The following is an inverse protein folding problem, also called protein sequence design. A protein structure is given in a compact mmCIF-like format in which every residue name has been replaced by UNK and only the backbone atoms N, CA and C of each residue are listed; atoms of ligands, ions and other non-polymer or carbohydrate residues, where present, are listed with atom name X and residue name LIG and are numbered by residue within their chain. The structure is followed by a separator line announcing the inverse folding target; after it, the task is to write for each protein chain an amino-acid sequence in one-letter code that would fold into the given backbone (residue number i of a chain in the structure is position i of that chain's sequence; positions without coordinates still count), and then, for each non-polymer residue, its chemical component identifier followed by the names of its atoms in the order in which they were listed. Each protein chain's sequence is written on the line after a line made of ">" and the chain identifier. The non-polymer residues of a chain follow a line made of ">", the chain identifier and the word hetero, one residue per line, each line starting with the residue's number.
data_IF_231605229373
#
_entry.id   IF_231605229373
#
_cell.length_a   1.000
_cell.length_b   1.000
_cell.length_c   1.000
_cell.angle_alpha   90.00
_cell.angle_beta   90.00
_cell.angle_gamma   90.00
#
_symmetry.space_group_name_H-M   'P 1'
#
loop_
_entity.id
_entity.type
_entity.pdbx_description
1 polymer ?
#
# COMPACT_ATOMS: atom_id res chain seq x y z
N UNK A 1 -11.56 4.51 -13.12
CA UNK A 1 -12.26 4.32 -12.05
C UNK A 1 -13.33 3.39 -12.16
N UNK A 2 -13.86 2.18 -11.46
CA UNK A 2 -14.79 1.41 -11.60
C UNK A 2 -16.30 1.75 -10.81
N UNK A 3 -15.44 1.58 -9.36
CA UNK A 3 -16.65 1.89 -8.33
C UNK A 3 -15.67 2.85 -7.40
N UNK A 4 -16.58 3.88 -7.30
CA UNK A 4 -16.22 4.41 -5.97
C UNK A 4 -17.19 4.77 -4.97
N UNK A 5 -16.84 5.00 -3.65
CA UNK A 5 -17.08 5.36 -2.08
C UNK A 5 -16.84 6.42 -1.79
N UNK A 6 -17.35 7.43 -2.13
CA UNK A 6 -17.23 8.60 -1.38
C UNK A 6 -18.53 9.17 -0.21
N UNK A 7 -17.95 9.58 0.37
CA UNK A 7 -18.60 10.06 1.81
C UNK A 7 -20.11 9.27 2.04
N UNK A 8 -19.35 8.15 2.25
CA UNK A 8 -20.09 6.86 2.80
C UNK A 8 -20.27 6.37 3.94
N UNK A 9 -21.62 5.96 4.75
CA UNK A 9 -20.91 4.89 5.97
C UNK A 9 -21.32 3.43 5.87
N UNK A 10 -20.80 2.72 6.73
CA UNK A 10 -21.99 1.17 6.69
C UNK A 10 -22.26 0.49 5.41
N UNK A 11 -20.70 0.61 4.59
CA UNK A 11 -21.28 0.00 3.24
C UNK A 11 -20.39 -1.67 3.38
N UNK A 12 -21.21 -2.36 2.46
CA UNK A 12 -20.82 -3.74 2.32
C UNK A 12 -20.69 -3.98 1.23
N UNK A 13 -19.53 -4.18 0.07
CA UNK A 13 -19.06 -4.64 -1.41
C UNK A 13 -18.64 -6.60 -0.59
N UNK A 14 -19.43 -6.96 -1.75
CA UNK A 14 -19.23 -8.62 -1.85
C UNK A 14 -19.50 -9.59 -3.10
N UNK A 15 -18.57 -10.03 -3.15
CA UNK A 15 -18.01 -10.75 -4.90
C UNK A 15 -18.61 -9.84 -5.93
N UNK A 16 -17.73 -8.59 -5.65
CA UNK A 16 -17.59 -8.05 -6.96
C UNK A 16 -16.39 -8.78 -7.80
N UNK A 17 -16.34 -8.76 -9.21
CA UNK A 17 -15.77 -8.31 -10.05
C UNK A 17 -15.58 -7.39 -10.79
N UNK A 18 -14.60 -6.95 -11.23
CA UNK A 18 -13.89 -5.91 -12.16
C UNK A 18 -13.22 -6.46 -12.79
N UNK A 19 -12.93 -6.24 -14.53
CA UNK A 19 -11.76 -6.32 -15.08
C UNK A 19 -11.54 -5.13 -16.33
N UNK A 20 -10.05 -4.91 -16.41
CA UNK A 20 -9.82 -4.10 -17.74
C UNK A 20 -8.81 -3.88 -18.05
N UNK A 21 -8.33 -4.31 -19.40
CA UNK A 21 -6.79 -4.48 -19.60
C UNK A 21 -5.84 -3.70 -18.76
N UNK A 22 -4.66 -4.22 -18.62
CA UNK A 22 -3.30 -4.04 -17.58
C UNK A 22 -2.68 -2.72 -18.29
N UNK A 23 -2.63 -2.49 -19.43
CA UNK A 23 -2.55 -0.99 -19.96
C UNK A 23 -3.20 -0.14 -19.55
N UNK A 24 -4.16 -0.17 -19.26
CA UNK A 24 -5.63 0.39 -19.34
C UNK A 24 -5.36 2.11 -18.44
N UNK A 25 -5.20 3.31 -18.18
CA UNK A 25 -4.19 4.07 -17.52
C UNK A 25 -5.80 4.33 -16.43
N UNK A 26 -5.52 4.55 -15.30
CA UNK A 26 -6.79 5.14 -14.10
C UNK A 26 -7.75 4.13 -14.26
N UNK A 27 -7.97 3.01 -14.52
CA UNK A 27 -9.03 2.27 -13.90
C UNK A 27 -9.17 1.29 -12.79
N UNK A 28 -8.57 2.41 -11.92
CA UNK A 28 -9.21 1.81 -10.13
C UNK A 28 -9.94 0.79 -10.37
N UNK A 29 -9.93 -0.26 -9.69
CA UNK A 29 -11.02 -1.38 -9.10
C UNK A 29 -11.90 -0.56 -8.29
N UNK A 30 -11.73 -0.52 -6.79
CA UNK A 30 -12.38 0.05 -5.64
C UNK A 30 -11.33 1.20 -5.04
N UNK A 31 -12.17 2.44 -5.42
CA UNK A 31 -11.48 3.55 -5.08
C UNK A 31 -12.75 3.89 -3.74
N UNK A 32 -12.01 4.30 -2.41
CA UNK A 32 -12.53 4.34 -1.20
C UNK A 32 -12.27 6.01 -0.42
N UNK A 33 -12.98 6.82 -0.95
CA UNK A 33 -12.75 8.08 -0.25
C UNK A 33 -13.75 8.72 1.26
N UNK A 34 -13.23 9.61 2.05
CA UNK A 34 -14.26 10.15 3.08
C UNK A 34 -15.09 9.14 3.78
N UNK A 35 -15.24 7.35 3.53
CA UNK A 35 -16.00 6.37 3.85
C UNK A 35 -15.93 5.88 5.29
N UNK A 36 -16.92 5.80 5.65
CA UNK A 36 -16.75 5.10 7.04
C UNK A 36 -17.12 3.89 7.49
N UNK A 37 -16.76 2.81 7.84
CA UNK A 37 -17.23 1.30 8.09
C UNK A 37 -17.32 0.31 7.17
N UNK A 38 -16.39 0.17 6.13
CA UNK A 38 -16.35 0.02 5.09
C UNK A 38 -15.95 -1.42 4.71
N UNK A 39 -16.76 -2.74 4.25
CA UNK A 39 -16.22 -3.67 4.20
C UNK A 39 -16.28 -4.94 3.22
N UNK A 40 -15.37 -4.76 2.46
CA UNK A 40 -14.82 -5.56 0.77
C UNK A 40 -14.63 -6.79 1.25
N UNK A 41 -15.23 -7.73 0.61
CA UNK A 41 -15.41 -8.94 0.51
C UNK A 41 -15.25 -10.39 -0.30
N UNK A 42 -14.54 -11.17 -0.86
CA UNK A 42 -14.59 -11.51 -1.85
C UNK A 42 -14.75 -11.28 -3.01
N UNK A 43 -13.97 -10.32 -3.17
CA UNK A 43 -13.93 -9.40 -4.66
C UNK A 43 -12.69 -9.92 -5.73
N UNK A 44 -12.76 -9.78 -6.89
CA UNK A 44 -12.13 -10.10 -8.09
C UNK A 44 -11.50 -8.63 -9.08
N UNK A 45 -10.42 -8.39 -8.98
CA UNK A 45 -10.04 -7.13 -9.42
C UNK A 45 -8.75 -7.22 -10.55
N UNK A 46 -9.24 -6.55 -11.16
CA UNK A 46 -8.26 -7.08 -13.16
C UNK A 46 -8.00 -5.10 -13.18
N UNK A 47 -7.26 -4.76 -13.41
CA UNK A 47 -7.54 -3.48 -14.29
C UNK A 47 -5.98 -3.52 -14.10
N UNK A 48 -5.64 -1.85 -14.81
CA UNK A 48 -4.48 -1.25 -15.46
C UNK A 48 -3.92 -0.19 -14.13
N UNK A 49 -4.77 -0.27 -12.94
CA UNK A 49 -4.29 0.59 -11.81
C UNK A 49 -4.98 0.12 -10.59
N UNK A 50 -4.75 0.82 -9.29
CA UNK A 50 -5.54 -0.12 -8.15
C UNK A 50 -6.32 -0.85 -7.97
N UNK A 51 -6.23 -1.77 -7.40
CA UNK A 51 -7.16 -3.07 -7.61
C UNK A 51 -8.22 -1.93 -6.09
N UNK A 52 -7.89 -1.70 -5.06
CA UNK A 52 -8.02 -1.39 -4.26
C UNK A 52 -7.03 -0.25 -3.95
N UNK A 53 -8.04 1.35 -3.71
CA UNK A 53 -7.29 2.85 -3.56
C UNK A 53 -7.96 3.01 -2.30
N UNK A 54 -7.20 3.09 -0.55
CA UNK A 54 -7.83 3.69 0.21
C UNK A 54 -7.45 5.39 0.35
N UNK A 55 -8.25 6.08 0.26
CA UNK A 55 -7.61 8.14 0.69
C UNK A 55 -8.29 8.72 1.30
N UNK A 56 -7.85 10.08 1.42
CA UNK A 56 -7.96 10.95 2.58
C UNK A 56 -9.33 11.07 3.44
N UNK A 57 -9.59 10.89 4.71
CA UNK A 57 -11.18 10.80 4.98
C UNK A 57 -11.80 9.69 5.36
N UNK A 58 -11.05 7.97 4.87
CA UNK A 58 -11.40 7.00 5.02
C UNK A 58 -10.57 6.52 6.44
N UNK A 59 -12.02 5.71 7.10
CA UNK A 59 -11.88 5.23 8.28
C UNK A 59 -12.59 3.47 8.88
N UNK A 60 -11.67 2.76 9.52
CA UNK A 60 -12.37 1.59 9.80
C UNK A 60 -12.77 0.75 8.36
N UNK A 61 -11.58 0.28 7.45
CA UNK A 61 -11.68 -0.11 6.16
C UNK A 61 -11.01 -1.63 6.22
N UNK A 62 -12.29 -3.07 6.38
CA UNK A 62 -11.73 -4.13 6.14
C UNK A 62 -11.66 -4.17 4.43
N UNK A 63 -10.87 -5.20 4.02
CA UNK A 63 -11.01 -5.66 2.65
C UNK A 63 -10.19 -7.21 3.11
N UNK A 64 -11.14 -8.27 2.30
CA UNK A 64 -10.66 -9.53 3.12
C UNK A 64 -11.34 -10.32 2.13
N UNK A 65 -10.35 -11.13 1.41
CA UNK A 65 -10.55 -12.73 1.13
C UNK A 65 -10.62 -11.94 -0.60
N UNK A 66 -9.48 -11.13 -1.19
CA UNK A 66 -9.53 -10.12 -2.17
C UNK A 66 -8.37 -10.97 -3.09
N UNK A 67 -8.76 -11.25 -4.83
CA UNK A 67 -7.91 -11.89 -5.46
C UNK A 67 -7.44 -10.42 -6.61
N UNK A 68 -6.33 -10.10 -6.74
CA UNK A 68 -6.09 -8.34 -7.29
C UNK A 68 -4.84 -9.08 -8.59
N UNK A 69 -4.94 -8.57 -9.47
CA UNK A 69 -3.84 -8.96 -10.62
C UNK A 69 -4.60 -9.29 -11.68
N UNK A 70 -4.33 -9.12 -12.91
CA UNK A 70 -2.94 -7.17 -12.76
C UNK A 70 -3.19 -6.01 -12.93
N UNK A 71 -2.55 -5.37 -12.14
CA UNK A 71 -2.95 -3.95 -11.63
C UNK A 71 -1.54 -3.11 -10.68
N UNK A 72 -2.25 -2.25 -10.30
CA UNK A 72 -1.15 -1.71 -9.01
C UNK A 72 -1.07 -2.12 -7.58
N UNK A 73 -1.78 -3.04 -7.38
CA UNK A 73 -2.31 -3.77 -6.00
C UNK A 73 -2.97 -2.93 -5.13
N UNK A 74 -2.63 -2.70 -3.68
CA UNK A 74 -3.97 -2.49 -2.78
C UNK A 74 -3.26 -1.26 -2.27
N UNK A 75 -3.44 0.01 -2.20
CA UNK A 75 -2.60 1.27 -2.14
C UNK A 75 -3.26 1.95 -0.99
N UNK A 76 -3.08 2.82 0.08
CA UNK A 76 -3.19 3.86 0.44
C UNK A 76 -2.83 4.90 0.27
N UNK A 77 -3.12 5.95 0.05
CA UNK A 77 -3.25 7.37 -0.62
C UNK A 77 -3.24 7.42 -1.98
N UNK A 78 -2.89 8.52 -2.48
CA UNK A 78 -1.44 9.07 -2.47
C UNK A 78 -2.66 10.52 -1.21
N UNK A 79 -1.60 10.80 -0.57
CA UNK A 79 -1.86 11.31 0.97
C UNK A 79 -1.23 12.70 1.07
N UNK A 80 -2.04 14.07 1.43
CA UNK A 80 -0.95 15.16 1.50
C UNK A 80 -0.98 15.85 0.32
N UNK A 81 -1.92 15.89 -0.80
CA UNK A 81 -1.63 16.61 -2.27
C UNK A 81 -1.69 17.85 -1.84
N UNK A 82 -0.48 18.54 -2.34
CA UNK A 82 -0.72 19.91 -2.19
C UNK A 82 -0.79 20.79 -0.98
N UNK A 83 0.61 20.19 0.08
CA UNK A 83 0.31 20.09 1.61
C UNK A 83 -0.78 20.21 2.19
N UNK A 84 -1.99 19.71 1.87
CA UNK A 84 -3.44 19.41 2.64
C UNK A 84 -2.79 18.24 3.83
N UNK A 85 -4.06 18.82 4.59
CA UNK A 85 -4.40 17.90 5.50
C UNK A 85 -4.38 16.13 5.38
N UNK A 86 -4.48 15.40 5.63
CA UNK A 86 -4.93 14.34 4.80
C UNK A 86 -5.01 13.03 6.14
N UNK A 87 -6.20 12.21 6.61
CA UNK A 87 -6.37 11.39 7.48
C UNK A 87 -7.02 10.03 7.33
N UNK A 88 -5.93 9.02 7.19
CA UNK A 88 -6.79 7.30 7.15
C UNK A 88 -6.45 6.80 8.05
N UNK A 89 -7.16 5.83 8.81
CA UNK A 89 -7.36 4.73 9.73
C UNK A 89 -8.05 3.68 10.03
N UNK A 90 -7.30 2.94 10.49
CA UNK A 90 -8.04 1.66 10.65
C UNK A 90 -8.12 0.37 9.71
N UNK A 91 -7.68 0.14 9.23
CA UNK A 91 -7.36 -0.60 7.80
C UNK A 91 -6.75 -1.61 8.10
N UNK A 92 -7.80 -2.76 7.67
CA UNK A 92 -7.30 -4.32 7.80
C UNK A 92 -6.86 -4.70 6.65
N UNK A 93 -5.81 -5.13 5.75
CA UNK A 93 -6.64 -6.17 4.71
C UNK A 93 -5.58 -7.20 4.65
N UNK A 94 -6.59 -8.25 4.81
CA UNK A 94 -6.86 -9.72 5.55
C UNK A 94 -7.00 -10.90 3.94
N UNK A 95 -5.67 -12.09 4.22
CA UNK A 95 -6.36 -12.80 2.95
C UNK A 95 -6.38 -12.61 1.93
N UNK A 96 -5.26 -11.77 1.09
CA UNK A 96 -5.48 -11.50 -0.48
C UNK A 96 -4.49 -12.03 -1.40
N UNK A 97 -4.87 -12.57 -2.16
CA UNK A 97 -3.70 -13.07 -3.01
C UNK A 97 -3.31 -11.51 -4.79
N UNK A 98 -2.01 -11.66 -4.51
CA UNK A 98 -1.85 -10.34 -5.28
C UNK A 98 -1.11 -10.77 -6.67
N UNK A 99 -1.74 -10.97 -8.02
CA UNK A 99 -0.38 -11.50 -9.30
C UNK A 99 -0.25 -10.92 -10.04
N UNK A 100 1.11 -10.80 -10.64
CA UNK A 100 1.31 -9.99 -11.62
C UNK A 100 0.67 -8.47 -11.68
N UNK A 101 0.78 -8.11 -10.46
CA UNK A 101 0.56 -5.85 -10.11
C UNK A 101 1.89 -5.84 -10.47
N UNK A 102 2.17 -4.18 -10.27
CA UNK A 102 3.11 -3.71 -10.15
C UNK A 102 3.40 -3.16 -8.83
N UNK A 103 2.68 -2.88 -7.85
CA UNK A 103 2.82 -3.39 -6.64
C UNK A 103 2.02 -4.14 -5.66
N UNK A 104 2.29 -4.37 -4.36
CA UNK A 104 1.96 -5.04 -3.54
C UNK A 104 0.84 -4.39 -2.50
N UNK A 105 1.08 -4.58 -1.06
CA UNK A 105 1.15 -3.34 -0.04
C UNK A 105 1.15 -2.04 -0.41
N UNK A 106 0.86 -0.94 -0.39
CA UNK A 106 1.54 0.39 -0.58
C UNK A 106 0.93 1.33 -0.13
N UNK A 107 1.87 2.27 0.72
CA UNK A 107 1.31 3.44 1.04
C UNK A 107 2.02 4.69 0.46
N UNK A 108 1.17 5.70 0.08
CA UNK A 108 1.94 6.92 -0.79
C UNK A 108 1.55 7.94 -0.01
N UNK A 109 2.26 8.85 0.52
CA UNK A 109 2.00 10.23 0.80
C UNK A 109 3.40 11.04 0.07
N UNK A 110 2.80 12.40 -0.22
CA UNK A 110 3.15 13.59 -1.16
C UNK A 110 4.51 14.06 -0.38
N UNK A 111 5.67 14.40 -1.38
CA UNK A 111 7.02 14.69 -1.31
C UNK A 111 6.56 16.67 -0.51
N UNK A 112 5.79 17.09 -0.89
CA UNK A 112 5.46 18.87 -1.35
C UNK A 112 4.72 19.16 0.39
N UNK A 113 4.80 18.36 1.37
CA UNK A 113 4.77 18.45 3.00
C UNK A 113 3.78 17.60 3.12
N UNK A 114 2.66 18.37 3.79
CA UNK A 114 0.87 17.37 4.16
C UNK A 114 1.19 17.42 5.96
N UNK A 115 -0.14 17.23 6.61
CA UNK A 115 -0.34 17.09 7.33
C UNK A 115 -1.47 16.14 8.02
N UNK A 116 -1.41 15.34 9.39
CA UNK A 116 -2.38 14.30 10.09
C UNK A 116 -2.00 12.87 9.54
N UNK A 117 -2.37 12.10 9.27
CA UNK A 117 -1.58 10.32 9.50
C UNK A 117 -2.39 9.91 8.72
N UNK A 118 -1.77 8.28 8.33
CA UNK A 118 -2.12 7.30 8.04
C UNK A 118 -1.65 6.44 9.34
N UNK A 119 -2.53 5.43 9.74
CA UNK A 119 -2.40 5.17 11.24
C UNK A 119 -3.12 3.54 11.92
N UNK A 120 -2.62 2.48 12.44
CA UNK A 120 -3.70 1.81 13.15
C UNK A 120 -3.85 0.51 10.94
N UNK A 121 -2.85 0.32 10.30
CA UNK A 121 -2.94 -0.11 9.52
C UNK A 121 -2.28 -1.63 9.32
N UNK A 122 -3.08 -2.96 8.98
CA UNK A 122 -2.63 -3.96 8.80
C UNK A 122 -2.65 -4.53 7.72
N UNK A 123 -1.91 -5.08 7.14
CA UNK A 123 -1.80 -6.27 5.88
C UNK A 123 -1.70 -7.68 6.69
N UNK A 124 -2.49 -8.61 6.46
CA UNK A 124 -1.57 -9.87 6.58
C UNK A 124 -2.65 -11.04 5.97
N UNK A 125 -1.81 -12.08 6.16
CA UNK A 125 -2.24 -13.04 5.36
C UNK A 125 -2.05 -13.29 3.89
N UNK A 126 -0.95 -12.30 3.20
CA UNK A 126 -0.99 -12.24 1.49
C UNK A 126 0.04 -13.06 1.10
N UNK A 127 -0.65 -13.69 0.14
CA UNK A 127 0.16 -14.38 -0.89
C UNK A 127 0.48 -13.33 -2.01
N UNK A 128 1.74 -13.47 -2.38
CA UNK A 128 1.87 -12.61 -4.11
C UNK A 128 3.07 -13.54 -4.92
N UNK A 129 2.19 -13.27 -6.08
CA UNK A 129 3.02 -14.22 -7.09
C UNK A 129 3.37 -13.19 -8.41
N UNK A 130 4.89 -12.73 -8.69
CA UNK A 130 5.24 -12.09 -9.88
C UNK A 130 4.88 -10.80 -9.41
N UNK A 131 4.48 -10.13 -8.39
CA UNK A 131 4.57 -9.25 -7.65
C UNK A 131 5.75 -7.98 -8.21
N UNK A 132 5.90 -6.72 -9.02
CA UNK A 132 6.95 -6.00 -9.16
C UNK A 132 7.73 -5.42 -7.98
N UNK A 133 6.83 -4.83 -6.96
CA UNK A 133 6.92 -4.18 -5.98
C UNK A 133 6.44 -4.44 -4.48
N UNK A 134 6.35 -6.14 -4.35
CA UNK A 134 5.44 -6.11 -2.96
C UNK A 134 5.04 -5.40 -1.85
N UNK A 135 6.28 -4.92 -1.03
CA UNK A 135 6.08 -3.78 0.01
C UNK A 135 6.55 -2.69 -0.24
N UNK A 136 5.37 -1.48 -0.20
CA UNK A 136 6.09 -0.34 -0.30
C UNK A 136 5.29 0.34 0.71
N UNK A 137 6.45 1.67 1.15
CA UNK A 137 6.34 2.70 2.23
C UNK A 137 6.56 4.04 1.14
N UNK A 138 6.19 4.78 0.48
CA UNK A 138 6.29 6.05 0.40
C UNK A 138 5.89 7.15 0.67
N UNK A 139 7.01 7.93 1.12
CA UNK A 139 6.37 9.43 1.65
C UNK A 139 7.20 10.80 1.08
N UNK A 140 8.13 10.31 -0.07
CA UNK A 140 8.11 10.95 -1.00
C UNK A 140 7.97 10.89 -2.51
N UNK A 141 6.88 10.57 -2.51
CA UNK A 141 5.67 10.67 -3.71
C UNK A 141 5.88 11.83 -4.58
N UNK A 142 6.04 11.64 -5.57
CA UNK A 142 5.95 13.00 -6.77
C UNK A 142 5.76 12.69 -8.14
N UNK A 143 4.88 13.48 -8.90
CA UNK A 143 4.41 13.28 -10.23
C UNK A 143 4.58 14.24 -11.28
N UNK A 144 5.52 15.46 -10.98
CA UNK A 144 6.11 16.19 -11.52
C UNK A 144 6.96 15.67 -12.05
N UNK A 145 7.52 16.58 -13.53
CA UNK A 145 8.51 16.67 -14.10
C UNK A 145 9.94 16.96 -13.23
N UNK A 146 9.54 17.94 -12.43
CA UNK A 146 10.78 18.52 -11.22
C UNK A 146 10.50 17.65 -10.14
N UNK A 147 12.24 17.62 -9.79
CA UNK A 147 12.18 16.81 -8.87
C UNK A 147 11.24 17.39 -7.66
N UNK A 148 10.37 16.49 -6.18
CA UNK A 148 10.14 17.74 -5.15
C UNK A 148 11.35 17.66 -4.55
N UNK A 149 11.03 18.97 -3.58
CA UNK A 149 12.05 19.18 -2.58
C UNK A 149 11.73 18.75 -1.48
N UNK A 150 12.30 18.02 -0.40
CA UNK A 150 11.83 17.63 0.75
C UNK A 150 11.32 19.01 2.01
N UNK A 151 10.49 18.27 2.46
CA UNK A 151 9.38 19.42 3.29
C UNK A 151 9.94 19.13 4.74
N UNK A 152 10.02 20.08 5.78
CA UNK A 152 10.10 20.38 7.06
C UNK A 152 8.66 19.44 8.08
N UNK A 153 7.85 19.09 7.00
CA UNK A 153 6.08 18.19 7.18
C UNK A 153 6.06 17.27 6.55
N UNK A 154 5.34 16.52 6.76
CA UNK A 154 4.85 15.21 6.45
C UNK A 154 3.44 14.64 6.76
N UNK A 155 2.79 14.28 5.94
CA UNK A 155 1.83 12.94 6.65
C UNK A 155 2.37 11.90 7.29
N UNK A 156 2.14 11.90 8.59
CA UNK A 156 2.58 10.56 9.66
C UNK A 156 2.52 9.46 8.84
N UNK A 157 3.02 8.68 8.95
CA UNK A 157 2.90 7.12 9.07
C UNK A 157 3.28 6.47 9.88
N UNK A 158 2.33 5.95 11.08
CA UNK A 158 2.87 5.28 12.26
C UNK A 158 1.65 4.15 12.53
N UNK A 159 2.66 2.66 13.17
CA UNK A 159 1.62 1.69 13.42
C UNK A 159 0.84 1.44 12.65
N UNK A 160 2.48 0.84 11.55
CA UNK A 160 1.78 -0.58 10.09
C UNK A 160 2.07 -1.81 10.60
N UNK A 161 1.74 -3.04 10.65
CA UNK A 161 1.89 -4.01 10.84
C UNK A 161 1.62 -5.01 9.43
N UNK A 162 2.66 -5.42 8.94
CA UNK A 162 2.88 -6.33 8.01
C UNK A 162 3.31 -7.63 8.43
N UNK A 163 1.97 -8.82 8.46
CA UNK A 163 2.23 -9.93 9.00
C UNK A 163 1.75 -11.18 7.95
N UNK A 164 2.33 -12.11 8.03
CA UNK A 164 2.78 -13.46 7.33
C UNK A 164 2.32 -12.82 5.89
N UNK A 165 3.32 -12.72 4.81
CA UNK A 165 3.26 -11.90 3.66
C UNK A 165 4.45 -12.97 2.81
N UNK A 166 4.08 -13.53 2.25
CA UNK A 166 4.98 -14.60 1.67
C UNK A 166 4.15 -14.32 -0.31
N UNK A 167 6.09 -14.77 -0.41
CA UNK A 167 5.65 -14.61 -2.53
C UNK A 167 7.01 -14.26 -2.77
N UNK A 168 6.42 -13.91 -4.20
CA UNK A 168 7.96 -13.94 -5.65
C UNK A 168 7.47 -12.31 -5.85
N UNK A 169 8.89 -11.59 -5.77
CA UNK A 169 8.89 -10.22 -6.52
C UNK A 169 9.94 -10.31 -7.75
N UNK A 170 8.87 -9.55 -8.30
CA UNK A 170 9.44 -9.47 -10.28
C UNK A 170 10.91 -8.41 -10.34
N UNK A 171 11.40 -7.41 -9.31
CA UNK A 171 12.09 -6.67 -9.27
C UNK A 171 12.96 -7.07 -8.17
N UNK A 172 14.16 -6.41 -8.16
CA UNK A 172 15.54 -6.32 -7.36
C UNK A 172 14.90 -6.35 -6.10
N UNK A 173 14.21 -4.51 -5.98
CA UNK A 173 13.85 -4.57 -4.60
C UNK A 173 12.22 -4.62 -3.86
N UNK A 174 12.32 -5.30 -3.21
CA UNK A 174 10.97 -6.49 -2.99
C UNK A 174 10.40 -5.32 -2.11
N UNK A 175 11.16 -4.67 -0.90
CA UNK A 175 10.92 -4.48 0.66
C UNK A 175 10.76 -2.82 0.17
N UNK A 176 10.38 -2.04 0.38
CA UNK A 176 11.04 -0.47 0.09
C UNK A 176 10.08 0.31 1.05
N UNK A 177 10.97 1.39 1.97
CA UNK A 177 10.25 1.68 2.82
C UNK A 177 10.82 3.16 3.13
N UNK A 178 10.20 4.09 2.26
CA UNK A 178 11.21 5.57 1.85
C UNK A 178 10.37 6.17 2.93
N UNK A 179 11.18 7.12 4.18
CA UNK A 179 10.31 7.18 5.02
C UNK A 179 10.28 8.83 4.80
N UNK A 180 9.83 9.92 5.21
CA UNK A 180 10.16 11.25 5.21
C UNK A 180 11.76 11.61 6.01
N UNK A 181 12.67 12.27 5.97
CA UNK A 181 13.90 12.41 6.60
C UNK A 181 13.28 13.42 7.86
N UNK A 182 12.54 14.42 7.76
CA UNK A 182 11.92 15.37 9.08
C UNK A 182 10.84 14.31 9.61
N UNK A 183 10.10 13.70 8.99
CA UNK A 183 9.09 12.85 9.57
C UNK A 183 8.96 11.38 9.40
N UNK A 184 9.63 10.90 10.07
CA UNK A 184 9.87 9.76 9.87
C UNK A 184 8.83 8.53 10.85
N UNK A 185 9.30 7.11 9.90
CA UNK A 185 8.25 5.95 10.31
C UNK A 185 8.04 5.55 11.52
N UNK A 186 6.96 5.51 12.36
CA UNK A 186 6.85 4.91 13.84
C UNK A 186 6.19 3.60 13.48
N UNK A 187 6.87 3.06 14.59
CA UNK A 187 5.44 1.51 15.17
C UNK A 187 5.73 0.66 13.58
N UNK A 188 6.96 0.84 12.63
CA UNK A 188 6.77 -0.17 12.14
C UNK A 188 6.79 -1.52 11.96
N UNK A 189 5.78 -2.61 11.94
CA UNK A 189 6.33 -4.26 12.05
C UNK A 189 6.46 -5.00 11.08
N UNK A 190 7.45 -5.84 10.69
CA UNK A 190 7.16 -6.74 9.68
C UNK A 190 7.47 -8.24 10.37
N UNK A 191 6.53 -9.13 10.72
CA UNK A 191 5.97 -10.13 10.94
C UNK A 191 6.02 -11.45 10.22
N UNK A 192 7.04 -12.04 9.92
CA UNK A 192 6.43 -13.46 8.77
C UNK A 192 6.21 -13.43 7.99
N UNK A 193 7.36 -12.35 7.19
CA UNK A 193 7.47 -11.73 5.95
C UNK A 193 8.09 -12.66 4.87
N UNK A 194 8.18 -13.00 4.13
CA UNK A 194 9.40 -13.96 3.18
C UNK A 194 8.54 -13.52 1.62
N UNK A 195 9.73 -12.62 1.27
CA UNK A 195 9.70 -12.70 -0.39
C UNK A 195 11.15 -12.90 -1.12
N UNK A 196 10.66 -13.72 -2.04
CA UNK A 196 11.41 -14.26 -2.87
C UNK A 196 11.64 -13.71 -4.07
N UNK A 197 13.47 -13.83 -5.06
CA UNK A 197 13.12 -13.61 -6.40
C UNK A 197 12.30 -14.76 -6.82
N UNK A 198 12.03 -14.13 -8.46
CA UNK A 198 11.24 -14.97 -9.48
C UNK A 198 12.09 -15.49 -10.56
N UNK A 199 13.50 -15.16 -10.36
CA UNK A 199 14.73 -14.36 -11.59
C UNK A 199 15.70 -14.94 -10.47
N UNK A 200 17.06 -15.87 -10.72
CA UNK A 200 17.85 -16.32 -10.01
C UNK A 200 18.79 -15.46 -9.23
N UNK A 201 18.47 -13.83 -9.68
CA UNK A 201 19.06 -12.97 -8.47
C UNK A 201 18.30 -13.13 -7.14
N UNK A 202 19.39 -12.83 -6.40
CA UNK A 202 18.19 -12.17 -4.56
C UNK A 202 17.15 -11.20 -4.75
N UNK A 203 16.81 -10.85 -4.11
CA UNK A 203 15.67 -9.90 -3.42
C UNK A 203 16.74 -9.19 -2.20
N UNK A 204 16.45 -7.70 -1.89
CA UNK A 204 16.85 -6.73 -1.40
C UNK A 204 15.56 -5.79 -0.87
N UNK A 205 15.97 -4.96 0.38
CA UNK A 205 14.95 -4.26 1.32
C UNK A 205 15.73 -3.16 1.06
N UNK A 206 15.12 -1.58 0.77
CA UNK A 206 15.67 -0.65 1.02
C UNK A 206 14.98 0.38 2.18
N UNK A 207 14.97 0.25 3.15
CA UNK A 207 14.72 1.05 4.04
C UNK A 207 15.23 2.51 4.61
N UNK A 208 14.87 3.61 4.51
CA UNK A 208 15.39 4.98 5.09
C UNK A 208 14.23 5.67 5.92
N UNK A 209 14.52 6.03 6.94
CA UNK A 209 13.54 7.04 8.14
C UNK A 209 12.41 6.33 8.97
N UNK A 210 12.76 5.28 8.75
CA UNK A 210 11.84 3.92 9.67
C UNK A 210 12.27 3.29 10.68
N UNK A 211 11.57 3.49 11.38
CA UNK A 211 11.39 2.45 12.61
C UNK A 211 10.97 0.84 12.69
N UNK A 212 11.76 0.18 12.46
CA UNK A 212 11.15 -0.99 12.16
C UNK A 212 11.64 -1.57 13.39
N UNK A 213 10.53 -2.76 13.28
CA UNK A 213 10.78 -3.99 14.56
C UNK A 213 10.33 -5.01 13.86
N UNK A 214 11.19 -6.15 13.94
CA UNK A 214 10.99 -7.54 13.08
C UNK A 214 10.60 -8.47 14.01
N UNK A 215 9.89 -9.24 13.85
CA UNK A 215 9.36 -11.11 14.46
C UNK A 215 9.58 -11.98 14.08
N UNK A 216 9.67 -12.92 14.10
CA UNK A 216 10.01 -14.44 12.94
C UNK A 216 10.84 -14.19 12.14
N UNK A 217 10.06 -14.70 10.52
CA UNK A 217 11.44 -14.63 9.60
C UNK A 217 10.83 -13.64 8.97
N UNK A 218 11.96 -13.00 8.25
CA UNK A 218 11.59 -11.71 7.16
C UNK A 218 12.69 -11.81 6.65
N UNK A 219 12.36 -11.56 5.70
CA UNK A 219 13.59 -12.36 4.09
C UNK A 219 12.69 -10.96 3.17
N UNK A 220 13.11 -10.28 2.51
CA UNK A 220 15.02 -9.35 2.59
C UNK A 220 14.57 -8.92 3.86
N UNK A 221 16.06 -8.51 4.59
CA UNK A 221 16.15 -7.85 5.12
C UNK A 221 16.65 -6.27 4.88
N UNK A 222 16.01 -5.31 5.71
CA UNK A 222 16.65 -3.79 5.19
C UNK A 222 18.05 -3.88 5.49
N UNK A 223 18.56 -3.39 4.35
CA UNK A 223 20.02 -3.05 4.45
C UNK A 223 20.61 -2.11 5.80
N UNK A 224 21.35 -2.55 6.97
CA UNK A 224 21.88 -1.16 8.11
C UNK A 224 22.20 -0.36 7.28
N UNK A 225 21.70 0.78 7.58
CA UNK A 225 22.40 2.17 7.41
C UNK A 225 23.51 2.94 8.17
#
# INVERSE_FOLDING_TARGET
>A
MHVSFDKCADVKVVRLFVAAPENSPNTDGIHVTATQNIQISRCVIKTGDDCISIVSGSRNVKATDITCGPGHGISIGSLGAGNSGAQVSDVVVNRAILTGTSNGVRIKTWQQGGSGYARNIQFQNIAMNNVTNPIIIDQNYCDRDEPCHEQASAVRVSNVMYKNIKGTSASKVAINLECSKSVRCHEIVMQDVSLASQRPEYVEASCVSVDLTRRGIVTPLCSPN
#
